data_IF_054698127200
#
_entry.id   IF_054698127200
#
_cell.length_a   1.000
_cell.length_b   1.000
_cell.length_c   1.000
_cell.angle_alpha   90.00
_cell.angle_beta   90.00
_cell.angle_gamma   90.00
#
_symmetry.space_group_name_H-M   'P 1'
#
loop_
_entity.id
_entity.type
_entity.pdbx_description
1 polymer ?
#
# COMPACT_ATOMS: atom_id res chain seq x y z
N UNK A 1 -18.77 -14.70 19.77
CA UNK A 1 -18.92 -14.05 18.46
C UNK A 1 -18.06 -13.08 17.88
N UNK A 2 -17.70 -12.65 17.00
CA UNK A 2 -16.84 -11.77 16.91
C UNK A 2 -17.17 -10.01 16.49
N UNK A 3 -16.13 -9.30 16.76
CA UNK A 3 -16.97 -8.03 17.17
C UNK A 3 -16.09 -7.38 16.02
N UNK A 4 -16.76 -6.10 15.22
CA UNK A 4 -16.28 -5.41 14.60
C UNK A 4 -16.35 -3.97 14.39
N UNK A 5 -15.31 -3.05 14.53
CA UNK A 5 -16.08 -1.56 14.49
C UNK A 5 -15.60 -1.25 13.29
N UNK A 6 -16.63 -0.21 12.65
CA UNK A 6 -16.47 0.32 11.20
C UNK A 6 -16.18 1.92 11.60
N UNK A 7 -15.08 2.40 11.95
CA UNK A 7 -14.91 3.79 12.32
C UNK A 7 -14.68 4.79 11.51
N UNK A 8 -15.24 4.54 9.98
CA UNK A 8 -14.88 5.83 8.66
C UNK A 8 -16.57 5.28 7.90
N UNK A 9 -16.86 6.71 7.36
CA UNK A 9 -17.47 6.14 6.43
C UNK A 9 -17.43 4.79 5.26
N UNK A 10 -18.67 4.01 5.86
CA UNK A 10 -17.82 2.68 4.85
C UNK A 10 -19.09 2.48 3.81
N UNK A 11 -19.88 1.84 2.96
CA UNK A 11 -21.25 1.36 2.32
C UNK A 11 -21.52 0.24 3.35
N UNK A 12 -23.26 0.40 3.29
CA UNK A 12 -23.84 -0.64 3.92
C UNK A 12 -23.31 -2.30 3.82
N UNK A 13 -23.07 -2.43 2.37
CA UNK A 13 -22.80 -3.77 2.11
C UNK A 13 -22.02 -4.68 2.80
N UNK A 14 -20.63 -3.69 3.58
CA UNK A 14 -19.97 -4.69 4.53
C UNK A 14 -20.40 -4.72 5.68
N UNK A 15 -21.44 -4.15 5.91
CA UNK A 15 -22.36 -4.66 7.37
C UNK A 15 -23.41 -5.88 7.18
N UNK A 16 -23.61 -6.20 5.93
CA UNK A 16 -24.38 -7.20 4.96
C UNK A 16 -23.46 -8.45 5.02
N UNK A 17 -22.48 -8.28 5.07
CA UNK A 17 -21.41 -9.51 4.51
C UNK A 17 -20.91 -9.62 6.16
N UNK A 18 -20.68 -8.72 6.90
CA UNK A 18 -20.13 -9.55 8.30
C UNK A 18 -21.51 -9.94 8.75
N UNK A 19 -22.79 -9.41 8.96
CA UNK A 19 -23.73 -10.03 9.48
C UNK A 19 -24.36 -11.64 8.66
N UNK A 20 -24.11 -11.82 7.52
CA UNK A 20 -23.76 -13.51 7.04
C UNK A 20 -23.11 -13.89 7.04
N UNK A 21 -22.04 -13.37 8.06
CA UNK A 21 -20.81 -14.28 8.36
C UNK A 21 -20.80 -14.61 9.99
N UNK A 22 -22.04 -14.37 10.63
CA UNK A 22 -21.78 -14.11 11.92
C UNK A 22 -21.22 -13.08 12.81
N UNK A 23 -20.99 -12.19 12.18
CA UNK A 23 -19.92 -11.49 12.67
C UNK A 23 -20.64 -9.78 13.59
N UNK A 24 -20.77 -9.48 14.39
CA UNK A 24 -21.10 -8.14 14.98
C UNK A 24 -20.52 -7.02 14.61
N UNK A 25 -21.27 -6.33 13.66
CA UNK A 25 -20.76 -5.08 13.02
C UNK A 25 -21.15 -4.01 13.70
N UNK A 26 -20.41 -3.08 14.20
CA UNK A 26 -20.92 -1.57 14.83
C UNK A 26 -20.75 -0.57 14.03
N UNK A 27 -21.04 0.56 13.01
CA UNK A 27 -20.32 1.54 13.01
C UNK A 27 -20.61 2.88 13.48
N UNK A 28 -19.57 3.83 14.14
CA UNK A 28 -19.16 4.33 14.76
C UNK A 28 -17.93 5.44 14.47
N UNK A 29 -18.31 6.39 13.62
CA UNK A 29 -17.41 7.27 13.07
C UNK A 29 -17.21 9.06 14.01
N UNK A 30 -16.26 9.56 13.45
CA UNK A 30 -15.42 11.00 13.81
C UNK A 30 -15.12 10.55 15.15
N UNK A 31 -14.56 9.15 16.02
CA UNK A 31 -14.16 9.11 17.08
C UNK A 31 -12.73 9.56 16.97
N UNK A 32 -12.32 10.26 18.29
CA UNK A 32 -10.99 10.68 18.86
C UNK A 32 -10.31 9.56 19.17
N UNK A 33 -9.01 9.59 19.27
CA UNK A 33 -8.47 8.55 19.85
C UNK A 33 -8.67 7.89 21.07
N UNK A 34 -9.04 8.74 22.20
CA UNK A 34 -9.62 8.28 23.28
C UNK A 34 -10.79 7.56 23.52
N UNK A 35 -11.84 7.75 22.50
CA UNK A 35 -12.94 7.18 22.50
C UNK A 35 -12.94 6.03 20.99
N UNK A 36 -12.28 6.25 20.20
CA UNK A 36 -11.67 5.10 19.38
C UNK A 36 -11.09 3.73 20.49
N UNK A 37 -10.01 3.93 21.58
CA UNK A 37 -9.50 3.25 22.40
C UNK A 37 -10.81 2.50 23.28
N UNK A 38 -11.67 2.99 23.56
CA UNK A 38 -13.10 2.61 24.52
C UNK A 38 -14.08 1.70 23.38
N UNK A 39 -14.49 2.14 22.50
CA UNK A 39 -15.14 0.99 21.87
C UNK A 39 -14.51 -0.27 21.27
N UNK A 40 -12.86 -0.11 21.19
CA UNK A 40 -11.69 -1.06 20.38
C UNK A 40 -11.91 -2.19 21.48
N UNK A 41 -12.20 -1.52 22.81
CA UNK A 41 -12.03 -2.64 24.15
C UNK A 41 -12.50 -4.05 24.07
N UNK A 42 -13.81 -4.11 23.45
CA UNK A 42 -14.44 -5.30 22.81
C UNK A 42 -14.84 -5.59 21.63
N UNK A 43 -13.75 -5.06 20.58
CA UNK A 43 -13.93 -5.21 19.42
C UNK A 43 -12.23 -6.25 18.98
N UNK A 44 -12.86 -7.24 17.71
CA UNK A 44 -11.48 -7.97 16.89
C UNK A 44 -10.99 -7.30 16.39
N UNK A 45 -11.98 -6.58 15.32
CA UNK A 45 -11.69 -5.97 14.43
C UNK A 45 -12.08 -4.50 14.37
N UNK A 46 -11.30 -3.75 13.65
CA UNK A 46 -10.93 -2.51 13.20
C UNK A 46 -11.20 -2.38 11.25
N UNK A 47 -12.26 -1.58 11.07
CA UNK A 47 -12.59 -0.99 9.49
C UNK A 47 -12.19 0.27 9.88
N UNK A 48 -11.17 0.90 9.06
CA UNK A 48 -10.84 2.11 8.56
C UNK A 48 -10.87 2.87 6.99
N UNK A 49 -10.98 4.18 6.93
CA UNK A 49 -10.58 4.30 5.49
C UNK A 49 -9.34 5.54 5.60
N UNK A 50 -9.42 6.67 5.24
CA UNK A 50 -8.20 7.42 5.43
C UNK A 50 -8.43 8.83 7.04
N UNK A 51 -9.89 9.07 7.15
CA UNK A 51 -10.16 9.97 8.31
C UNK A 51 -9.80 9.40 9.56
N UNK A 52 -10.03 7.98 10.04
CA UNK A 52 -9.53 7.56 11.32
C UNK A 52 -8.23 6.95 11.27
N UNK A 53 -7.01 7.37 12.23
CA UNK A 53 -5.63 6.97 12.34
C UNK A 53 -5.56 5.77 13.76
N UNK A 54 -5.25 4.87 13.28
CA UNK A 54 -4.85 3.66 14.49
C UNK A 54 -3.53 4.02 14.71
N UNK A 55 -3.03 4.96 15.51
CA UNK A 55 -2.18 5.05 15.91
C UNK A 55 -1.07 4.22 16.88
N UNK A 56 -0.04 4.25 17.09
CA UNK A 56 0.69 3.28 18.39
C UNK A 56 -0.07 2.69 19.27
N UNK A 57 -0.69 4.32 20.05
CA UNK A 57 -1.19 4.53 21.47
C UNK A 57 -3.01 3.95 21.58
N UNK A 58 -3.33 3.82 20.47
CA UNK A 58 -4.77 2.61 19.68
C UNK A 58 -4.64 1.20 20.13
N UNK A 59 -3.34 1.09 18.83
CA UNK A 59 -3.55 -0.33 18.93
C UNK A 59 -2.81 -0.93 20.06
N UNK A 60 -2.30 -0.64 20.86
CA UNK A 60 -1.24 -1.10 21.88
C UNK A 60 -2.14 -0.78 23.17
N UNK A 61 -3.35 -0.05 23.29
CA UNK A 61 -4.19 0.26 24.07
C UNK A 61 -5.30 -1.03 24.29
N UNK A 62 -5.35 -1.83 22.95
CA UNK A 62 -6.82 -2.43 22.60
C UNK A 62 -6.15 -4.05 22.43
N UNK A 63 -5.72 -4.77 23.59
CA UNK A 63 -5.25 -5.77 23.58
C UNK A 63 -6.48 -7.25 22.71
N UNK A 64 -7.47 -6.77 22.91
CA UNK A 64 -8.58 -8.25 21.63
C UNK A 64 -8.66 -7.66 20.76
N UNK A 65 -8.24 -6.49 19.98
CA UNK A 65 -8.22 -6.16 18.42
C UNK A 65 -6.68 -7.44 18.12
N UNK A 66 -7.69 -8.11 16.82
CA UNK A 66 -6.63 -8.85 15.86
C UNK A 66 -6.79 -8.46 14.64
N UNK A 67 -7.03 -7.74 14.07
CA UNK A 67 -7.18 -7.22 12.86
C UNK A 67 -7.50 -5.95 12.75
N UNK A 68 -6.90 -5.12 11.53
CA UNK A 68 -7.24 -3.82 10.82
C UNK A 68 -7.44 -3.64 9.79
N UNK A 69 -8.57 -3.44 9.22
CA UNK A 69 -8.50 -3.63 7.62
C UNK A 69 -8.41 -2.09 7.23
N UNK A 70 -7.86 -1.89 6.44
CA UNK A 70 -8.17 -0.33 5.50
C UNK A 70 -8.95 -0.54 4.08
N UNK A 71 -10.26 0.15 3.89
CA UNK A 71 -10.70 0.04 2.75
C UNK A 71 -10.35 1.25 1.83
N UNK A 72 -9.23 0.81 1.00
CA UNK A 72 -8.23 1.12 -0.02
C UNK A 72 -7.06 0.73 0.08
N UNK A 73 -6.01 1.58 -0.96
CA UNK A 73 -5.04 1.47 -0.91
C UNK A 73 -3.93 1.22 0.44
N UNK A 74 -4.07 2.71 0.27
CA UNK A 74 -2.81 3.55 1.11
C UNK A 74 -3.28 2.68 2.69
N UNK A 75 -2.26 2.60 3.46
CA UNK A 75 -2.28 2.49 5.28
C UNK A 75 -1.58 3.28 6.05
N UNK A 76 -1.28 4.84 5.14
CA UNK A 76 -0.26 5.99 5.96
C UNK A 76 -0.84 6.63 7.52
N UNK A 77 -2.40 5.73 7.45
CA UNK A 77 -3.33 6.16 9.09
C UNK A 77 -3.38 5.08 9.66
N UNK A 78 -2.25 4.22 9.37
CA UNK A 78 -2.05 2.94 10.32
C UNK A 78 -1.00 2.70 10.67
N UNK A 79 -0.70 2.75 12.38
CA UNK A 79 1.17 2.75 12.36
C UNK A 79 1.46 0.85 12.53
N UNK A 80 2.07 0.54 11.38
CA UNK A 80 2.35 -0.67 10.61
C UNK A 80 3.42 -1.15 12.11
N UNK A 81 4.28 -0.42 12.67
CA UNK A 81 5.26 -0.65 13.54
C UNK A 81 4.76 -1.74 14.82
N UNK A 82 3.93 -0.64 15.33
CA UNK A 82 2.85 -0.89 16.43
C UNK A 82 1.94 -1.97 15.92
N UNK A 83 1.06 -2.38 15.27
CA UNK A 83 0.55 -2.84 14.32
C UNK A 83 0.91 -4.57 14.24
N UNK A 84 2.48 -4.64 13.88
CA UNK A 84 3.24 -5.96 13.70
C UNK A 84 4.14 -6.53 15.28
N UNK A 85 4.36 -5.44 15.79
CA UNK A 85 4.56 -5.27 17.47
C UNK A 85 3.86 -6.33 18.20
N UNK A 86 2.85 -5.93 18.10
CA UNK A 86 1.46 -6.54 18.67
C UNK A 86 0.90 -7.24 18.45
N UNK A 87 0.89 -8.03 17.04
CA UNK A 87 0.37 -9.31 16.19
C UNK A 87 -0.59 -8.90 16.00
N UNK A 88 -0.89 -7.62 15.52
CA UNK A 88 -2.49 -7.23 14.73
C UNK A 88 -1.94 -7.87 13.37
N UNK A 89 -2.83 -8.18 12.60
CA UNK A 89 -2.83 -8.32 10.90
C UNK A 89 -3.36 -7.26 10.13
N UNK A 90 -2.63 -6.27 9.58
CA UNK A 90 -2.99 -5.15 8.93
C UNK A 90 -3.73 -5.68 7.06
N UNK A 91 -4.64 -5.53 7.42
CA UNK A 91 -4.95 -5.92 5.44
C UNK A 91 -5.55 -4.16 4.80
N UNK A 92 -4.79 -4.25 3.23
CA UNK A 92 -5.67 -3.20 2.97
C UNK A 92 -6.29 -4.02 1.66
N UNK A 93 -7.47 -2.93 0.64
CA UNK A 93 -7.96 -3.36 -0.71
C UNK A 93 -6.83 -2.62 -1.95
N UNK A 94 -6.07 -3.28 -2.53
CA UNK A 94 -4.96 -2.72 -3.29
C UNK A 94 -5.57 -2.29 -4.73
N UNK A 95 -6.55 -2.91 -5.29
CA UNK A 95 -7.20 -3.26 -5.96
C UNK A 95 -8.88 -2.62 -6.48
N UNK A 96 -9.36 -2.02 -5.50
CA UNK A 96 -10.63 -1.80 -5.40
C UNK A 96 -11.15 -0.32 -5.73
N UNK A 97 -10.13 0.31 -6.06
CA UNK A 97 -10.06 2.05 -6.11
C UNK A 97 -9.11 2.14 -7.53
N UNK A 98 -8.52 1.27 -8.13
CA UNK A 98 -7.51 1.24 -8.94
C UNK A 98 -8.09 1.93 -10.10
N UNK A 99 -9.29 1.44 -10.71
CA UNK A 99 -10.02 1.93 -11.69
C UNK A 99 -9.88 3.75 -11.95
N UNK A 100 -10.93 3.80 -10.84
CA UNK A 100 -11.56 5.23 -10.28
C UNK A 100 -9.91 6.19 -9.65
N UNK A 101 -9.06 5.90 -9.32
CA UNK A 101 -7.75 6.89 -9.25
C UNK A 101 -7.26 6.92 -10.55
N UNK A 102 -7.22 6.19 -11.36
CA UNK A 102 -6.69 6.08 -13.14
C UNK A 102 -7.88 7.62 -13.80
N UNK A 103 -8.95 7.13 -13.49
CA UNK A 103 -10.14 7.94 -14.03
C UNK A 103 -9.70 9.53 -13.67
N UNK A 104 -9.79 9.77 -12.56
CA UNK A 104 -9.62 10.90 -11.71
C UNK A 104 -8.18 11.49 -12.62
N UNK A 105 -6.95 10.40 -12.55
CA UNK A 105 -5.83 11.10 -12.96
C UNK A 105 -6.58 11.54 -14.28
N UNK A 106 -6.39 10.75 -14.99
CA UNK A 106 -6.81 11.45 -16.55
C UNK A 106 -7.40 12.69 -16.41
N UNK A 107 -8.95 12.59 -15.70
CA UNK A 107 -9.62 13.83 -15.54
C UNK A 107 -9.11 15.12 -15.47
N UNK A 108 -8.02 14.89 -14.56
CA UNK A 108 -7.25 15.98 -13.70
C UNK A 108 -5.51 16.39 -15.20
N UNK A 109 -5.64 15.55 -15.76
CA UNK A 109 -4.81 15.93 -16.70
C UNK A 109 -5.24 16.37 -18.24
N UNK A 110 -6.42 16.32 -18.08
CA UNK A 110 -7.40 16.59 -19.45
C UNK A 110 -7.86 17.57 -19.04
N UNK A 111 -8.26 18.37 -17.40
CA UNK A 111 -8.63 19.39 -16.57
C UNK A 111 -7.60 20.48 -16.87
N UNK A 112 -6.09 20.18 -16.57
CA UNK A 112 -4.98 21.10 -16.75
C UNK A 112 -4.69 21.69 -18.39
N UNK A 113 -5.68 20.47 -19.32
CA UNK A 113 -4.52 21.22 -20.89
C UNK A 113 -5.66 21.92 -20.69
N UNK A 114 -6.99 21.93 -20.39
CA UNK A 114 -8.46 23.11 -20.86
C UNK A 114 -8.67 24.09 -20.04
N UNK A 115 -7.70 23.92 -18.71
CA UNK A 115 -8.13 24.88 -17.26
C UNK A 115 -9.61 24.65 -17.15
N UNK A 116 -9.95 24.05 -16.82
CA UNK A 116 -12.17 23.92 -16.85
C UNK A 116 -12.42 24.40 -15.49
N UNK A 117 -11.63 24.30 -14.34
CA UNK A 117 -12.07 25.25 -12.97
C UNK A 117 -11.99 26.26 -13.27
N UNK A 118 -11.46 26.94 -13.76
CA UNK A 118 -11.24 28.07 -13.72
C UNK A 118 -12.28 28.89 -15.16
N UNK A 119 -12.03 27.97 -16.30
CA UNK A 119 -13.38 28.60 -16.98
C UNK A 119 -14.81 28.36 -16.84
N UNK A 120 -15.56 27.24 -15.69
CA UNK A 120 -16.43 27.35 -14.98
C UNK A 120 -16.48 28.86 -14.13
N UNK A 121 -15.74 28.97 -13.12
CA UNK A 121 -15.90 29.29 -11.95
C UNK A 121 -16.22 31.17 -12.97
N UNK A 122 -15.20 31.74 -14.22
CA UNK A 122 -15.71 32.82 -14.55
C UNK A 122 -16.82 32.78 -14.91
N UNK A 123 -17.50 31.70 -15.56
CA UNK A 123 -18.50 31.87 -16.41
C UNK A 123 -19.85 32.01 -15.93
N UNK A 124 -19.81 31.13 -14.43
CA UNK A 124 -20.09 31.70 -13.17
C UNK A 124 -20.30 33.00 -12.94
N UNK A 125 -19.72 33.63 -12.88
CA UNK A 125 -19.41 35.04 -12.30
C UNK A 125 -19.89 35.89 -13.89
N UNK A 126 -20.46 35.30 -14.72
CA UNK A 126 -21.13 35.91 -15.89
C UNK A 126 -20.27 36.53 -17.15
N UNK A 127 -18.62 36.11 -16.92
CA UNK A 127 -17.55 36.19 -17.61
C UNK A 127 -17.72 35.44 -18.52
N UNK A 128 -17.15 36.42 -19.83
CA UNK A 128 -17.12 35.56 -21.16
C UNK A 128 -15.78 35.47 -21.50
N UNK A 129 -14.39 34.80 -20.82
CA UNK A 129 -13.32 34.53 -21.14
C UNK A 129 -12.55 34.13 -22.04
N UNK A 130 -13.60 33.82 -23.35
CA UNK A 130 -12.88 33.22 -24.59
C UNK A 130 -11.60 33.46 -25.19
N UNK A 131 -11.61 34.61 -25.07
CA UNK A 131 -10.61 35.13 -25.79
C UNK A 131 -9.02 35.15 -25.52
N UNK A 132 -9.09 34.78 -23.40
CA UNK A 132 -7.84 34.73 -22.67
C UNK A 132 -7.77 33.19 -21.71
N UNK A 133 -9.27 32.27 -22.51
CA UNK A 133 -8.58 30.93 -22.15
C UNK A 133 -8.23 30.11 -23.10
N UNK A 134 -6.93 30.34 -23.25
CA UNK A 134 -6.39 28.88 -24.20
C UNK A 134 -5.87 27.36 -24.08
N UNK A 135 -6.52 26.98 -24.35
CA UNK A 135 -6.29 25.59 -24.14
C UNK A 135 -4.61 24.93 -24.57
N UNK A 136 -4.52 23.71 -24.48
CA UNK A 136 -4.03 22.51 -25.36
C UNK A 136 -4.17 21.53 -25.46
N UNK A 137 -4.11 21.11 -27.15
CA UNK A 137 -4.64 19.42 -27.68
C UNK A 137 -3.13 18.58 -27.19
N UNK A 138 -3.78 17.30 -26.16
CA UNK A 138 -3.26 16.20 -25.97
C UNK A 138 -2.59 15.43 -27.01
N UNK A 139 -3.49 15.35 -28.23
CA UNK A 139 -2.63 14.44 -29.21
C UNK A 139 -1.25 14.44 -29.50
N UNK A 140 -0.84 13.29 -29.83
CA UNK A 140 0.76 13.59 -30.06
C UNK A 140 1.51 14.30 -28.83
N UNK A 141 1.25 14.52 -27.78
CA UNK A 141 2.19 15.13 -27.11
C UNK A 141 2.88 13.70 -26.06
N UNK A 142 3.90 14.13 -25.40
CA UNK A 142 4.34 13.09 -24.55
C UNK A 142 3.91 13.28 -23.37
N UNK A 143 3.34 12.09 -22.59
CA UNK A 143 3.25 11.72 -21.43
C UNK A 143 3.97 10.72 -20.89
N UNK A 144 4.39 11.61 -19.74
CA UNK A 144 5.24 10.67 -18.97
C UNK A 144 4.72 9.92 -17.29
N UNK A 145 4.96 9.40 -17.04
CA UNK A 145 4.31 8.44 -16.00
C UNK A 145 5.28 7.96 -15.35
N UNK A 146 5.51 8.61 -14.12
CA UNK A 146 6.18 8.28 -12.99
C UNK A 146 5.32 7.22 -12.16
N UNK A 147 5.73 5.79 -12.31
CA UNK A 147 5.34 4.63 -11.69
C UNK A 147 4.20 3.94 -12.60
N UNK A 148 4.35 2.60 -12.53
CA UNK A 148 3.61 2.07 -13.36
C UNK A 148 3.09 0.48 -12.65
N UNK A 149 2.90 0.80 -11.53
CA UNK A 149 1.97 -0.12 -11.00
C UNK A 149 0.74 0.06 -11.62
N UNK A 150 -0.44 -0.86 -10.63
CA UNK A 150 -1.73 -1.25 -10.96
C UNK A 150 -2.49 0.22 -11.58
N UNK A 151 -2.66 1.14 -10.95
CA UNK A 151 -3.06 2.86 -11.16
C UNK A 151 -2.45 3.10 -12.83
N UNK A 152 -1.07 3.36 -12.42
CA UNK A 152 0.03 4.01 -13.64
C UNK A 152 -0.49 3.22 -14.84
N UNK A 153 -0.44 2.19 -15.15
CA UNK A 153 -0.69 0.33 -15.89
C UNK A 153 -2.34 1.37 -16.82
N UNK A 154 -3.17 1.54 -16.05
CA UNK A 154 -4.69 1.97 -16.24
C UNK A 154 -4.65 2.89 -16.84
N UNK A 155 -3.50 4.30 -16.59
CA UNK A 155 -3.24 5.15 -16.70
C UNK A 155 -2.66 5.78 -18.20
N UNK A 156 -1.53 4.56 -18.22
CA UNK A 156 -1.23 4.26 -19.74
C UNK A 156 -1.61 4.08 -20.71
N UNK A 157 -3.09 2.61 -20.61
CA UNK A 157 -3.69 2.33 -21.61
C UNK A 157 -4.53 3.84 -21.79
N UNK A 158 -5.07 4.22 -20.89
CA UNK A 158 -6.44 5.23 -21.42
C UNK A 158 -5.63 6.46 -22.08
N UNK A 159 -4.50 6.74 -21.52
CA UNK A 159 -3.38 7.93 -22.46
C UNK A 159 -3.24 7.47 -23.47
N UNK A 160 -3.21 6.51 -24.32
CA UNK A 160 -2.65 5.70 -25.13
C UNK A 160 -3.93 5.82 -26.00
N UNK A 161 -5.68 5.35 -25.94
CA UNK A 161 -6.53 5.74 -25.78
C UNK A 161 -6.91 7.38 -26.16
N UNK A 162 -5.87 7.60 -25.81
CA UNK A 162 -6.19 9.63 -25.85
C UNK A 162 -5.32 10.35 -27.29
N UNK A 163 -4.39 9.46 -27.53
CA UNK A 163 -3.20 9.40 -28.63
C UNK A 163 -2.27 10.53 -28.02
N UNK A 164 -2.08 10.31 -26.66
CA UNK A 164 -0.59 10.68 -25.98
C UNK A 164 0.61 9.79 -26.55
N UNK A 165 2.05 10.10 -26.79
CA UNK A 165 3.52 9.31 -26.40
C UNK A 165 3.35 8.75 -25.26
N UNK A 166 3.16 7.91 -25.00
CA UNK A 166 3.82 7.61 -23.47
C UNK A 166 5.02 6.81 -22.81
N UNK A 167 5.58 7.84 -22.31
CA UNK A 167 6.56 7.48 -22.03
C UNK A 167 7.03 7.20 -20.10
N UNK A 168 7.62 5.96 -19.29
CA UNK A 168 7.16 5.78 -18.45
C UNK A 168 8.68 5.34 -17.50
N UNK A 169 8.92 5.72 -16.09
CA UNK A 169 9.91 5.37 -15.33
C UNK A 169 9.36 4.58 -14.51
N UNK A 170 9.61 3.21 -14.39
CA UNK A 170 9.70 2.51 -13.37
C UNK A 170 10.59 1.40 -12.90
N UNK A 171 11.55 1.28 -11.45
CA UNK A 171 12.49 0.99 -11.65
C UNK A 171 12.20 -0.78 -11.91
N UNK A 172 11.19 -0.81 -11.35
CA UNK A 172 10.61 -2.45 -11.14
C UNK A 172 9.84 -3.00 -12.44
N UNK A 173 9.86 -1.85 -13.21
CA UNK A 173 8.88 -2.76 -14.67
C UNK A 173 9.59 -3.36 -15.66
N UNK A 174 9.70 -4.36 -16.53
CA UNK A 174 10.38 -4.97 -17.03
C UNK A 174 10.13 -4.91 -18.67
N UNK A 175 10.88 -4.95 -19.18
CA UNK A 175 10.90 -4.40 -20.76
C UNK A 175 9.88 -5.44 -21.28
N UNK A 176 9.81 -6.64 -21.21
CA UNK A 176 8.59 -7.06 -21.53
C UNK A 176 7.23 -6.36 -22.09
N UNK A 177 7.04 -6.52 -20.60
CA UNK A 177 6.14 -5.63 -20.01
C UNK A 177 5.54 -4.23 -20.46
N UNK A 178 6.50 -3.13 -20.44
CA UNK A 178 6.21 -1.94 -20.96
C UNK A 178 6.32 -2.23 -22.58
N UNK A 179 6.58 -3.25 -23.61
CA UNK A 179 6.24 -3.38 -24.65
C UNK A 179 4.63 -4.18 -25.49
N UNK A 180 4.46 -4.86 -24.36
CA UNK A 180 3.24 -5.44 -24.03
C UNK A 180 2.02 -4.04 -23.60
N UNK A 181 2.27 -3.55 -22.88
CA UNK A 181 1.56 -1.79 -22.56
C UNK A 181 1.41 -1.24 -23.62
N UNK A 182 2.55 -1.44 -24.71
CA UNK A 182 2.93 -0.18 -25.88
C UNK A 182 3.23 1.44 -25.33
N UNK A 183 4.11 1.15 -24.02
CA UNK A 183 4.59 2.09 -23.60
C UNK A 183 6.74 2.30 -24.05
N UNK A 184 7.05 3.35 -24.04
CA UNK A 184 8.85 3.23 -24.18
C UNK A 184 8.82 3.69 -22.26
N UNK A 185 9.68 2.69 -21.71
CA UNK A 185 10.20 2.64 -20.44
C UNK A 185 11.71 3.57 -20.77
N UNK A 186 11.72 4.50 -19.79
CA UNK A 186 12.97 5.45 -19.66
C UNK A 186 13.40 5.76 -18.35
N UNK A 187 15.02 6.04 -18.58
CA UNK A 187 15.15 6.73 -16.76
C UNK A 187 14.19 7.87 -16.62
N UNK A 188 14.67 8.59 -15.24
CA UNK A 188 13.88 9.65 -14.69
C UNK A 188 13.99 10.68 -15.57
N UNK A 189 15.46 11.01 -15.73
CA UNK A 189 15.99 12.50 -16.43
C UNK A 189 15.61 12.22 -17.95
N UNK A 190 15.06 11.42 -18.88
CA UNK A 190 14.97 11.52 -20.32
C UNK A 190 13.48 11.57 -20.22
N UNK A 191 12.62 11.28 -18.86
CA UNK A 191 11.28 11.20 -18.77
C UNK A 191 10.93 13.14 -18.55
N UNK A 192 11.51 13.64 -17.66
CA UNK A 192 11.73 14.98 -17.27
C UNK A 192 11.50 15.94 -18.55
N UNK A 193 12.75 15.54 -18.92
CA UNK A 193 13.08 16.50 -20.08
C UNK A 193 12.38 16.26 -21.80
N UNK A 194 11.91 14.92 -21.79
CA UNK A 194 10.71 15.18 -23.00
C UNK A 194 9.19 15.03 -22.70
N UNK A 195 8.68 14.74 -21.35
CA UNK A 195 7.41 15.13 -21.33
C UNK A 195 6.89 16.96 -21.37
N UNK A 196 5.31 16.74 -21.78
CA UNK A 196 4.47 17.76 -21.94
C UNK A 196 3.89 17.68 -20.85
N UNK A 197 3.31 16.72 -20.50
CA UNK A 197 2.29 16.11 -19.06
C UNK A 197 3.09 14.80 -18.39
N UNK A 198 2.97 15.40 -16.98
CA UNK A 198 4.03 14.35 -16.22
C UNK A 198 2.69 13.68 -15.27
N UNK A 199 2.75 12.83 -14.87
CA UNK A 199 1.75 12.06 -13.34
C UNK A 199 2.54 11.26 -13.38
N UNK A 200 1.71 11.05 -11.47
CA UNK A 200 2.47 10.74 -10.73
C UNK A 200 2.44 9.17 -10.07
N UNK A 201 2.44 7.88 -10.10
CA UNK A 201 1.88 6.73 -9.49
C UNK A 201 2.61 5.96 -8.93
N UNK A 202 3.07 6.71 -7.79
CA UNK A 202 4.54 6.16 -7.02
C UNK A 202 3.96 5.71 -5.40
N UNK A 203 4.39 4.89 -4.74
CA UNK A 203 4.15 4.88 -3.26
C UNK A 203 5.23 6.08 -3.10
N UNK A 204 5.23 6.25 -1.29
CA UNK A 204 5.87 7.91 -1.11
C UNK A 204 6.92 6.60 -0.03
N UNK A 205 7.95 7.04 0.14
CA UNK A 205 9.01 6.26 0.88
C UNK A 205 10.39 7.14 0.46
N UNK A 206 11.44 6.74 0.74
CA UNK A 206 13.17 7.70 1.46
C UNK A 206 13.62 8.10 -0.05
N UNK A 207 12.91 6.97 -1.34
CA UNK A 207 13.59 7.14 -2.57
C UNK A 207 12.83 8.22 -3.52
N UNK A 208 10.99 8.31 -2.96
CA UNK A 208 10.13 8.88 -4.38
C UNK A 208 10.10 9.84 -3.40
N UNK A 209 10.19 10.31 -2.53
CA UNK A 209 10.11 11.59 -1.54
C UNK A 209 10.64 12.42 -2.31
N UNK A 210 9.74 13.72 -2.55
CA UNK A 210 10.41 14.29 -3.33
C UNK A 210 10.74 14.45 -4.45
N UNK A 211 10.53 13.28 -5.22
CA UNK A 211 11.25 12.64 -6.54
C UNK A 211 10.84 13.82 -7.39
N UNK A 212 9.92 14.55 -7.73
CA UNK A 212 9.70 15.66 -8.02
C UNK A 212 10.35 17.24 -7.05
N UNK A 213 12.33 17.46 -7.46
CA UNK A 213 12.26 18.40 -6.76
C UNK A 213 12.73 19.70 -6.95
N UNK A 214 13.09 20.45 -6.88
CA UNK A 214 13.49 21.73 -7.35
C UNK A 214 14.53 21.42 -8.29
N UNK A 215 14.95 20.45 -8.28
CA UNK A 215 16.26 19.91 -9.40
C UNK A 215 15.43 19.65 -9.98
N UNK A 216 14.77 18.51 -10.23
CA UNK A 216 14.16 17.91 -11.10
C UNK A 216 12.98 18.66 -12.36
N UNK A 217 12.54 20.27 -11.82
CA UNK A 217 11.66 20.99 -12.19
C UNK A 217 12.98 21.62 -13.13
N UNK A 218 14.58 22.03 -13.37
CA UNK A 218 14.95 22.24 -13.89
C UNK A 218 15.03 21.77 -15.16
N UNK A 219 14.92 20.27 -15.09
CA UNK A 219 15.47 19.39 -15.87
C UNK A 219 14.22 19.64 -17.26
N UNK A 220 12.78 19.95 -16.60
CA UNK A 220 11.76 19.90 -17.12
C UNK A 220 11.47 20.45 -18.32
N UNK A 221 10.45 20.43 -19.27
CA UNK A 221 10.29 21.56 -20.81
C UNK A 221 9.48 22.72 -19.69
N UNK A 222 10.17 23.55 -20.28
CA UNK A 222 9.10 24.82 -20.44
C UNK A 222 7.69 24.81 -20.76
N UNK A 223 6.98 25.18 -19.78
CA UNK A 223 5.05 24.90 -20.23
C UNK A 223 4.95 23.32 -19.92
N UNK A 224 5.52 22.53 -19.38
CA UNK A 224 5.33 21.31 -18.55
C UNK A 224 4.01 21.31 -17.51
N UNK A 225 3.00 20.20 -17.93
CA UNK A 225 1.85 20.11 -17.09
C UNK A 225 1.94 18.84 -15.96
N UNK A 226 1.59 18.93 -14.95
CA UNK A 226 1.97 17.87 -13.87
C UNK A 226 0.88 17.23 -13.06
N UNK A 227 0.42 16.46 -12.47
CA UNK A 227 -0.49 15.89 -12.01
C UNK A 227 -0.16 15.19 -10.71
N UNK A 228 -0.77 14.77 -9.50
CA UNK A 228 0.06 13.95 -8.62
C UNK A 228 -1.84 13.65 -8.00
N UNK A 229 -2.14 12.38 -8.36
CA UNK A 229 -3.29 11.70 -8.00
C UNK A 229 -2.77 10.33 -6.77
N UNK A 230 -1.50 10.70 -6.51
CA UNK A 230 -0.87 9.77 -5.59
C UNK A 230 -0.63 9.63 -4.59
N UNK A 231 0.80 10.41 -3.80
CA UNK A 231 0.78 10.57 -2.89
C UNK A 231 1.55 12.31 -2.32
N UNK A 232 0.91 12.67 -1.36
CA UNK A 232 1.80 14.18 -0.98
C UNK A 232 3.07 13.80 -0.55
N UNK A 233 3.71 14.86 -0.87
CA UNK A 233 5.25 14.88 -0.55
C UNK A 233 5.72 14.20 -1.75
N UNK A 234 5.37 13.85 -3.00
CA UNK A 234 6.34 13.36 -3.73
C UNK A 234 6.85 14.23 -4.79
N UNK A 235 5.63 15.59 -4.55
CA UNK A 235 6.43 16.92 -5.49
C UNK A 235 6.52 17.73 -4.12
N UNK A 236 7.67 18.70 -4.62
CA UNK A 236 8.03 19.44 -3.38
C UNK A 236 6.93 20.88 -3.90
N UNK A 237 5.93 20.69 -2.52
CA UNK A 237 4.88 22.34 -2.61
C UNK A 237 5.55 23.70 -3.23
N UNK A 238 6.38 23.72 -2.21
CA UNK A 238 6.97 25.27 -2.40
C UNK A 238 7.80 24.90 -3.73
N UNK A 239 9.09 24.49 -3.89
CA UNK A 239 9.36 24.84 -5.38
C UNK A 239 8.25 24.69 -6.88
N UNK A 240 7.09 23.96 -6.52
CA UNK A 240 5.85 23.42 -7.42
C UNK A 240 4.97 25.17 -7.71
N UNK A 241 4.91 25.66 -6.60
CA UNK A 241 4.34 27.19 -6.55
C UNK A 241 5.58 28.03 -7.04
N UNK A 242 6.88 28.07 -6.62
CA UNK A 242 8.00 29.11 -7.50
C UNK A 242 7.67 28.95 -9.09
N UNK A 243 7.47 27.26 -9.73
CA UNK A 243 7.12 27.07 -11.08
C UNK A 243 6.43 27.28 -11.79
N UNK A 244 5.42 27.30 -10.77
CA UNK A 244 3.90 27.74 -11.29
C UNK A 244 3.89 29.31 -11.53
N UNK A 245 4.23 29.79 -10.50
CA UNK A 245 4.05 31.89 -10.97
C UNK A 245 5.30 32.05 -11.04
N UNK A 246 6.20 31.69 -11.94
CA UNK A 246 7.26 32.19 -12.82
C UNK A 246 6.98 31.60 -14.44
N UNK A 247 6.16 30.71 -14.40
CA UNK A 247 5.42 30.16 -16.03
C UNK A 247 6.12 29.00 -16.17
N UNK A 248 7.30 28.72 -15.88
CA UNK A 248 7.88 27.49 -16.04
C UNK A 248 7.18 26.40 -15.77
N UNK A 249 6.32 26.01 -15.60
CA UNK A 249 5.08 25.38 -14.82
C UNK A 249 3.60 25.85 -15.66
N UNK A 250 3.38 25.55 -16.60
CA UNK A 250 1.95 26.04 -17.19
C UNK A 250 0.68 25.84 -16.36
N UNK A 251 0.68 24.52 -15.83
CA UNK A 251 -0.40 24.38 -15.01
C UNK A 251 -0.21 23.10 -13.94
N UNK A 252 -0.88 22.72 -12.93
CA UNK A 252 -0.69 21.33 -12.12
C UNK A 252 -2.35 21.26 -11.58
N UNK A 253 -2.11 19.67 -11.13
CA UNK A 253 -3.23 19.57 -10.45
C UNK A 253 -2.98 18.40 -9.08
N UNK A 254 -3.45 18.43 -7.97
CA UNK A 254 -3.25 17.91 -7.05
C UNK A 254 -4.49 17.47 -6.42
N UNK A 255 -4.16 16.21 -6.10
CA UNK A 255 -5.55 15.62 -5.32
C UNK A 255 -5.09 14.95 -3.97
N UNK A 256 -3.85 15.20 -3.60
CA UNK A 256 -3.01 14.85 -2.66
C UNK A 256 -1.75 15.84 -2.01
N UNK A 257 -2.00 15.78 -0.75
CA UNK A 257 -0.76 16.72 0.01
C UNK A 257 -0.01 16.09 1.16
N UNK A 258 0.81 16.77 1.50
CA UNK A 258 1.63 16.34 2.68
C UNK A 258 1.08 16.65 3.77
N UNK A 259 0.17 17.94 4.10
CA UNK A 259 -0.77 17.66 5.54
C UNK A 259 -2.45 17.71 4.64
N UNK A 260 -3.11 17.37 5.25
CA UNK A 260 -4.18 17.06 4.82
C UNK A 260 -5.30 16.62 6.31
N UNK A 261 -6.15 18.06 6.22
CA UNK A 261 -6.35 19.21 5.32
C UNK A 261 -5.11 20.00 4.88
N UNK A 262 -5.18 20.59 4.04
CA UNK A 262 -3.40 21.39 3.38
C UNK A 262 -4.29 23.00 4.38
N UNK A 263 -3.92 23.02 5.26
CA UNK A 263 -4.22 24.29 6.08
C UNK A 263 -3.01 24.54 5.97
N UNK A 264 -3.24 25.61 6.12
CA UNK A 264 -1.94 27.07 5.88
C UNK A 264 -1.15 26.79 4.49
N UNK A 265 -0.90 25.69 3.29
CA UNK A 265 -0.40 25.05 2.03
C UNK A 265 0.17 26.50 1.59
N UNK A 266 0.91 27.06 1.02
CA UNK A 266 1.51 28.06 0.09
C UNK A 266 0.52 28.00 -1.03
N UNK A 267 0.20 26.34 -1.56
CA UNK A 267 -0.39 26.09 -2.47
C UNK A 267 -1.86 27.34 -2.68
N UNK A 268 -2.47 27.44 -1.56
CA UNK A 268 -3.78 27.32 -1.68
C UNK A 268 -3.87 29.01 -2.15
N UNK A 269 -4.81 29.08 -3.46
CA UNK A 269 -4.93 30.51 -3.94
C UNK A 269 -4.13 30.32 -4.96
N UNK A 270 -3.38 29.52 -5.45
CA UNK A 270 -2.36 30.10 -6.70
C UNK A 270 -2.58 29.54 -8.11
N UNK A 271 -2.64 30.69 -9.09
CA UNK A 271 -3.32 30.51 -10.57
C UNK A 271 -3.13 29.09 -10.93
N UNK A 272 -3.50 28.68 -11.88
CA UNK A 272 -3.11 27.58 -12.61
C UNK A 272 -2.98 25.79 -11.97
N UNK A 273 -3.66 26.59 -10.57
CA UNK A 273 -3.28 25.20 -9.73
C UNK A 273 -4.69 24.70 -9.78
N UNK A 274 -4.85 23.38 -10.33
CA UNK A 274 -6.58 22.30 -9.92
C UNK A 274 -5.76 21.69 -8.64
N UNK A 275 -7.13 21.92 -7.33
CA UNK A 275 -6.69 21.17 -6.11
C UNK A 275 -8.10 20.33 -6.03
N UNK A 276 -8.11 19.00 -5.77
CA UNK A 276 -9.05 18.22 -5.07
C UNK A 276 -8.95 17.83 -3.54
N UNK A 277 -9.92 17.33 -2.84
CA UNK A 277 -9.63 16.75 -1.58
C UNK A 277 -9.54 15.60 -1.32
N UNK A 278 -8.67 14.80 -2.12
CA UNK A 278 -8.37 13.39 -2.01
C UNK A 278 -9.70 12.45 -2.91
N UNK A 279 -9.84 12.83 -3.30
CA UNK A 279 -10.76 12.25 -3.93
C UNK A 279 -10.84 10.99 -5.36
N UNK A 280 -9.67 10.47 -5.21
CA UNK A 280 -9.05 9.25 -6.28
C UNK A 280 -9.80 8.19 -5.93
N UNK A 281 -10.23 7.97 -4.80
CA UNK A 281 -11.07 6.69 -4.53
C UNK A 281 -12.97 6.93 -4.35
N UNK A 282 -12.84 8.47 -4.58
CA UNK A 282 -14.56 8.65 -3.57
C UNK A 282 -15.35 8.67 -4.90
N UNK A 283 -15.69 7.35 -5.32
CA UNK A 283 -17.02 7.13 -6.44
C UNK A 283 -17.62 6.12 -5.86
N UNK A 284 -19.09 5.82 -6.18
CA UNK A 284 -19.74 4.55 -5.75
C UNK A 284 -19.02 3.41 -5.74
N UNK A 285 -18.65 3.10 -6.88
CA UNK A 285 -18.43 1.28 -7.45
C UNK A 285 -16.90 1.29 -6.76
N UNK A 286 -16.04 2.18 -6.17
CA UNK A 286 -15.04 1.94 -5.08
C UNK A 286 -15.53 1.66 -4.14
N UNK A 287 -16.61 2.79 -3.53
CA UNK A 287 -16.45 2.46 -2.15
C UNK A 287 -16.94 0.72 -1.81
N UNK A 288 -18.01 0.55 -2.85
CA UNK A 288 -18.72 -0.69 -2.45
C UNK A 288 -17.61 -1.64 -2.67
N UNK A 289 -16.55 -1.46 -3.77
CA UNK A 289 -15.66 -2.80 -4.13
C UNK A 289 -14.55 -2.87 -2.62
N UNK A 290 -14.31 -1.72 -2.03
CA UNK A 290 -13.73 -1.74 -1.10
C UNK A 290 -14.08 -2.13 0.21
N UNK A 291 -15.20 -1.93 0.40
CA UNK A 291 -16.45 -2.15 1.18
C UNK A 291 -16.08 -3.74 1.66
N UNK A 292 -17.02 -4.13 0.47
CA UNK A 292 -16.86 -5.92 0.00
C UNK A 292 -15.78 -6.30 0.10
N UNK A 293 -14.82 -6.31 -0.49
CA UNK A 293 -13.43 -7.34 -0.16
C UNK A 293 -12.95 -6.87 1.28
N UNK A 294 -12.66 -5.66 1.79
CA UNK A 294 -12.43 -5.69 3.27
C UNK A 294 -13.17 -6.26 4.42
N UNK A 295 -14.60 -6.47 4.56
CA UNK A 295 -15.49 -7.04 5.17
C UNK A 295 -15.49 -8.62 4.29
N UNK A 296 -15.05 -8.97 3.47
CA UNK A 296 -14.83 -10.47 3.29
C UNK A 296 -13.39 -10.45 3.78
N UNK A 297 -12.18 -10.24 3.58
CA UNK A 297 -10.79 -10.16 4.55
C UNK A 297 -10.97 -10.53 5.41
N UNK A 298 -11.90 -9.48 6.44
CA UNK A 298 -11.64 -9.73 7.98
C UNK A 298 -12.33 -10.97 8.16
N UNK A 299 -13.68 -10.95 7.84
CA UNK A 299 -14.71 -12.21 8.32
C UNK A 299 -13.81 -13.26 8.18
N UNK A 300 -13.06 -13.62 6.44
CA UNK A 300 -11.93 -14.77 6.44
C UNK A 300 -10.93 -14.78 7.34
N UNK A 301 -10.41 -13.89 8.09
CA UNK A 301 -9.66 -13.89 8.58
C UNK A 301 -9.87 -14.93 10.25
N UNK A 302 -10.78 -13.62 10.82
CA UNK A 302 -11.31 -13.87 11.78
C UNK A 302 -12.25 -15.51 12.29
N UNK A 303 -12.70 -15.96 11.35
CA UNK A 303 -13.11 -17.16 11.02
C UNK A 303 -12.63 -18.11 11.05
N UNK A 304 -11.26 -18.50 10.07
CA UNK A 304 -10.60 -19.10 9.71
C UNK A 304 -9.19 -19.17 9.47
N UNK A 305 -8.69 -18.04 9.76
CA UNK A 305 -7.40 -17.35 9.68
C UNK A 305 -6.80 -17.11 8.49
N UNK A 306 -7.63 -17.13 7.62
CA UNK A 306 -7.04 -17.07 6.31
C UNK A 306 -6.82 -15.10 6.30
N UNK A 307 -5.63 -14.84 5.45
CA UNK A 307 -5.29 -13.98 5.47
C UNK A 307 -4.44 -13.42 3.58
N UNK A 308 -5.59 -12.35 3.24
CA UNK A 308 -5.77 -11.56 2.34
C UNK A 308 -5.12 -10.08 1.88
N UNK A 309 -4.23 -9.94 0.72
CA UNK A 309 -3.51 -8.49 0.98
C UNK A 309 -2.97 -8.20 2.53
N UNK A 310 -2.46 -8.72 3.14
CA UNK A 310 -1.37 -8.46 4.71
C UNK A 310 -0.49 -7.45 3.89
N UNK A 311 -0.70 -6.24 4.68
CA UNK A 311 0.53 -5.31 4.57
C UNK A 311 1.64 -5.60 5.35
N UNK A 312 1.76 -6.25 6.66
CA UNK A 312 2.24 -6.12 7.69
C UNK A 312 2.67 -7.65 7.98
N UNK A 313 2.40 -8.88 6.98
CA UNK A 313 2.60 -9.97 7.29
C UNK A 313 2.84 -10.99 6.26
N UNK A 314 2.34 -12.24 5.54
CA UNK A 314 2.29 -12.87 4.59
C UNK A 314 0.75 -12.97 4.46
N UNK A 315 0.36 -13.48 2.95
CA UNK A 315 -1.05 -13.76 2.43
C UNK A 315 -1.29 -15.07 2.35
N UNK A 316 -1.92 -15.37 2.59
CA UNK A 316 -2.29 -17.23 2.66
C UNK A 316 -4.10 -17.20 2.71
N UNK A 317 -4.22 -17.65 1.27
CA UNK A 317 -5.86 -17.89 1.02
C UNK A 317 -6.18 -19.55 1.68
N UNK A 318 -8.17 -19.31 2.14
CA UNK A 318 -8.47 -20.67 3.01
C UNK A 318 -8.05 -21.73 1.84
N UNK A 319 -7.49 -21.92 0.94
CA UNK A 319 -6.90 -23.31 0.28
C UNK A 319 -5.50 -23.71 0.63
N UNK A 320 -4.91 -22.49 0.68
CA UNK A 320 -3.58 -22.66 0.83
C UNK A 320 -3.56 -23.07 2.18
N UNK A 321 -3.96 -22.63 2.65
CA UNK A 321 -4.26 -22.40 4.13
C UNK A 321 -4.03 -24.09 4.71
N UNK A 322 -4.69 -24.93 3.71
CA UNK A 322 -5.28 -26.28 3.64
C UNK A 322 -3.87 -27.29 3.14
N UNK A 323 -3.38 -26.66 2.56
CA UNK A 323 -2.18 -27.27 1.98
C UNK A 323 -1.00 -26.78 2.78
N UNK A 324 -1.06 -26.10 3.47
CA UNK A 324 0.46 -25.48 4.37
C UNK A 324 0.14 -26.24 5.92
N UNK A 325 -1.31 -26.10 6.48
CA UNK A 325 -1.43 -26.36 7.75
C UNK A 325 -0.94 -27.67 8.25
N UNK A 326 -0.57 -28.63 7.61
CA UNK A 326 -0.11 -30.24 8.44
C UNK A 326 1.57 -29.39 8.34
N UNK A 327 2.08 -28.93 7.90
CA UNK A 327 3.56 -28.21 7.66
C UNK A 327 3.68 -27.13 9.07
N UNK A 328 2.73 -25.92 9.01
CA UNK A 328 2.58 -24.91 9.96
C UNK A 328 2.93 -25.75 11.70
N UNK A 329 1.84 -27.09 11.45
CA UNK A 329 2.12 -27.54 12.57
C UNK A 329 3.55 -28.14 12.99
N UNK A 330 3.96 -28.90 12.35
CA UNK A 330 5.88 -29.08 12.31
C UNK A 330 6.89 -28.06 12.30
N UNK A 331 6.28 -27.31 11.65
CA UNK A 331 6.96 -26.13 11.66
C UNK A 331 7.34 -25.26 13.23
N UNK A 332 5.83 -25.62 13.96
CA UNK A 332 6.00 -24.79 15.23
C UNK A 332 6.79 -25.70 16.66
N UNK A 333 6.69 -27.09 15.68
CA UNK A 333 7.39 -28.13 17.09
C UNK A 333 8.74 -27.87 16.93
N UNK A 334 9.16 -27.85 15.32
CA UNK A 334 11.05 -27.81 15.00
C UNK A 334 11.56 -26.69 15.70
N UNK A 335 10.75 -25.25 15.61
CA UNK A 335 11.30 -24.29 16.19
C UNK A 335 11.15 -24.20 18.07
N UNK A 336 10.09 -24.60 18.88
CA UNK A 336 9.83 -24.79 19.96
C UNK A 336 11.00 -25.58 20.31
N UNK A 337 11.21 -27.00 19.65
CA UNK A 337 12.12 -27.93 20.48
C UNK A 337 13.58 -27.37 20.13
N UNK A 338 13.84 -26.93 18.91
CA UNK A 338 15.32 -25.88 18.94
C UNK A 338 15.75 -24.94 19.74
N UNK A 339 14.30 -24.01 19.72
CA UNK A 339 14.41 -22.98 20.61
C UNK A 339 14.20 -23.31 22.27
N UNK A 340 14.26 -24.26 22.73
CA UNK A 340 14.32 -25.04 24.14
C UNK A 340 15.56 -25.07 24.12
N UNK A 341 16.38 -25.86 23.43
CA UNK A 341 17.58 -26.24 23.63
C UNK A 341 18.77 -25.28 23.26
N UNK A 342 18.45 -24.01 22.97
CA UNK A 342 19.39 -22.94 22.71
C UNK A 342 19.51 -22.01 23.42
N UNK A 343 20.69 -22.28 24.38
CA UNK A 343 21.19 -21.64 25.53
C UNK A 343 22.02 -20.33 25.05
N UNK A 344 22.22 -20.13 24.19
CA UNK A 344 23.80 -18.93 23.52
C UNK A 344 22.81 -18.47 22.62
N UNK A 345 23.21 -17.29 22.54
CA UNK A 345 22.82 -16.33 21.37
C UNK A 345 23.09 -16.84 20.13
N UNK A 346 21.78 -16.63 19.12
CA UNK A 346 22.00 -17.27 17.85
C UNK A 346 22.30 -16.03 16.91
N UNK A 347 23.05 -16.97 15.88
CA UNK A 347 23.81 -15.82 14.96
C UNK A 347 22.87 -15.70 13.31
N UNK A 348 22.90 -17.20 12.85
CA UNK A 348 22.15 -17.46 12.13
C UNK A 348 21.10 -18.43 12.49
N UNK A 349 19.41 -18.39 11.56
CA UNK A 349 18.51 -19.45 11.05
C UNK A 349 18.54 -19.97 9.76
N UNK A 350 18.98 -20.94 9.48
CA UNK A 350 18.73 -21.80 8.01
C UNK A 350 17.12 -22.35 7.91
N UNK A 351 16.51 -22.56 7.21
CA UNK A 351 15.43 -23.37 6.78
C UNK A 351 15.48 -23.53 5.28
N UNK A 352 15.44 -25.14 5.36
CA UNK A 352 15.72 -25.99 4.15
C UNK A 352 14.43 -26.32 4.17
N UNK A 353 13.25 -26.38 2.83
CA UNK A 353 12.34 -26.98 2.44
C UNK A 353 12.55 -28.06 1.15
N UNK A 354 12.25 -29.22 1.75
CA UNK A 354 12.30 -30.47 0.40
C UNK A 354 11.26 -30.77 0.01
N UNK A 355 11.01 -31.82 -1.28
CA UNK A 355 9.90 -32.33 -1.57
C UNK A 355 8.77 -31.25 -1.70
N UNK A 356 7.93 -31.76 -1.11
CA UNK A 356 6.10 -31.33 -1.30
C UNK A 356 6.09 -29.68 -0.40
N UNK A 357 7.24 -29.74 0.37
CA UNK A 357 7.61 -28.41 1.42
C UNK A 357 7.79 -27.61 0.90
N UNK A 358 8.70 -27.68 -0.01
CA UNK A 358 9.13 -26.53 -1.54
C UNK A 358 8.08 -25.94 -2.41
N UNK A 359 7.16 -26.73 -2.57
CA UNK A 359 6.33 -26.16 -3.40
C UNK A 359 5.06 -25.53 -2.93
N UNK A 360 4.93 -25.28 -1.41
CA UNK A 360 4.09 -24.54 -0.84
C UNK A 360 4.45 -23.23 -0.68
N UNK A 361 3.65 -22.04 -0.20
CA UNK A 361 3.93 -21.13 0.68
C UNK A 361 4.39 -21.05 1.82
N UNK A 362 6.19 -20.69 1.70
CA UNK A 362 7.12 -20.84 2.64
C UNK A 362 6.87 -19.63 3.75
N UNK A 363 6.89 -18.59 3.83
CA UNK A 363 6.89 -17.53 4.58
C UNK A 363 5.37 -18.01 5.62
N UNK A 364 4.75 -18.58 5.82
CA UNK A 364 3.59 -18.85 7.06
C UNK A 364 4.66 -19.81 8.25
N UNK A 365 5.54 -20.88 7.07
CA UNK A 365 6.34 -21.85 7.93
C UNK A 365 7.18 -21.29 8.67
N UNK A 366 8.04 -20.34 7.84
CA UNK A 366 8.99 -19.66 8.56
C UNK A 366 9.03 -18.72 9.54
N UNK A 367 8.22 -18.02 9.41
CA UNK A 367 7.71 -17.23 10.34
C UNK A 367 7.22 -18.01 11.82
N UNK A 368 6.31 -19.06 11.52
CA UNK A 368 6.00 -20.14 12.34
C UNK A 368 7.24 -20.47 13.51
N UNK A 369 8.12 -21.43 12.90
CA UNK A 369 9.86 -21.59 13.16
C UNK A 369 10.06 -20.88 13.88
N UNK A 370 10.28 -19.44 13.50
CA UNK A 370 11.02 -18.32 13.93
C UNK A 370 10.49 -18.08 15.41
N UNK A 371 9.10 -18.11 15.14
CA UNK A 371 8.16 -17.75 16.55
C UNK A 371 8.41 -18.67 17.34
N UNK A 372 8.32 -20.00 16.97
CA UNK A 372 8.35 -20.87 17.94
C UNK A 372 9.90 -21.00 18.41
N UNK A 373 10.94 -20.35 17.80
CA UNK A 373 12.23 -20.77 18.08
C UNK A 373 13.03 -19.59 19.19
N UNK A 374 12.61 -18.56 19.05
CA UNK A 374 12.68 -17.35 19.80
C UNK A 374 11.83 -16.95 20.77
N UNK A 375 10.51 -17.76 21.16
CA UNK A 375 9.57 -17.78 21.98
C UNK A 375 9.99 -18.03 23.47
N UNK A 376 10.64 -18.95 23.74
CA UNK A 376 11.25 -19.19 24.91
C UNK A 376 12.16 -18.22 25.77
N UNK A 377 12.84 -17.34 24.69
CA UNK A 377 13.80 -15.74 25.40
C UNK A 377 13.37 -14.93 24.91
N UNK A 378 12.51 -14.51 24.48
CA UNK A 378 11.54 -13.16 23.80
C UNK A 378 10.46 -13.30 24.21
N UNK A 379 10.05 -12.57 24.90
CA UNK A 379 8.40 -12.85 25.41
C UNK A 379 7.28 -11.76 24.26
N UNK A 380 8.22 -10.12 23.71
CA UNK A 380 7.61 -9.88 22.89
C UNK A 380 7.15 -10.63 21.50
N UNK A 381 7.65 -11.65 20.95
CA UNK A 381 7.74 -12.26 19.80
C UNK A 381 6.22 -12.82 19.72
N UNK A 382 5.72 -12.96 18.63
CA UNK A 382 4.61 -13.29 17.74
C UNK A 382 4.90 -14.05 16.30
N UNK A 383 4.08 -14.80 15.79
CA UNK A 383 4.28 -15.05 14.63
C UNK A 383 4.29 -13.62 13.43
N UNK A 384 4.08 -12.96 13.16
CA UNK A 384 3.70 -11.76 12.72
C UNK A 384 5.13 -10.44 12.82
N UNK A 385 5.92 -10.69 14.02
CA UNK A 385 6.82 -10.11 13.83
C UNK A 385 8.05 -10.41 14.29
N UNK A 386 8.03 -11.72 14.06
CA UNK A 386 9.00 -12.91 14.07
C UNK A 386 10.43 -13.06 13.76
N UNK A 387 10.11 -12.47 11.99
CA UNK A 387 11.37 -12.24 11.21
C UNK A 387 11.89 -10.70 11.85
N UNK A 388 11.06 -9.87 12.24
CA UNK A 388 11.33 -8.26 12.41
C UNK A 388 12.73 -8.68 13.68
N UNK A 389 12.10 -9.18 14.90
CA UNK A 389 12.45 -9.68 16.39
C UNK A 389 13.46 -10.62 16.01
N UNK A 390 13.91 -11.07 15.15
CA UNK A 390 15.11 -11.64 14.42
C UNK A 390 16.25 -11.38 13.98
N UNK A 391 15.83 -10.49 13.56
CA UNK A 391 16.69 -9.40 12.60
C UNK A 391 17.00 -8.05 13.63
N UNK A 392 16.26 -7.86 14.15
CA UNK A 392 16.66 -7.01 15.03
C UNK A 392 18.09 -6.72 16.44
N UNK A 393 17.80 -8.44 16.44
CA UNK A 393 19.11 -9.43 17.39
C UNK A 393 20.08 -9.84 16.53
N UNK A 394 19.98 -8.98 15.27
CA UNK A 394 21.36 -9.41 14.20
C UNK A 394 21.24 -11.08 13.70
N UNK A 395 20.10 -11.80 14.01
CA UNK A 395 20.25 -12.72 13.56
C UNK A 395 20.18 -13.19 12.11
N UNK A 396 20.82 -13.92 11.13
CA UNK A 396 20.55 -13.62 9.60
C UNK A 396 19.85 -15.36 9.38
N UNK A 397 18.83 -14.53 8.81
CA UNK A 397 17.57 -15.75 8.13
C UNK A 397 18.18 -16.38 6.68
N UNK A 398 18.23 -17.52 6.37
CA UNK A 398 18.07 -18.02 5.43
C UNK A 398 17.14 -18.98 4.96
N UNK A 399 16.21 -19.13 3.73
CA UNK A 399 15.72 -20.27 3.14
C UNK A 399 16.47 -20.73 1.96
N UNK A 400 16.43 -21.89 1.96
CA UNK A 400 16.65 -22.64 0.92
C UNK A 400 15.55 -23.99 0.51
N UNK A 401 15.38 -23.87 -1.10
CA UNK A 401 14.12 -24.90 -1.53
C UNK A 401 15.12 -26.25 -2.42
N UNK A 402 14.63 -27.20 -2.10
CA UNK A 402 14.66 -28.20 -2.82
C UNK A 402 13.78 -29.18 -3.70
N UNK A 403 13.55 -29.43 -5.16
CA UNK A 403 12.60 -29.84 -5.41
C UNK A 403 12.96 -31.70 -5.62
N UNK A 404 14.08 -31.86 -5.12
CA UNK A 404 14.46 -33.23 -5.14
C UNK A 404 13.26 -33.79 -3.86
N UNK A 405 12.92 -34.88 -3.87
CA UNK A 405 12.72 -36.17 -3.02
C UNK A 405 13.66 -36.48 -2.87
N UNK A 406 14.07 -36.62 -1.04
CA UNK A 406 14.97 -37.62 -0.95
C UNK A 406 14.30 -38.95 -0.20
N UNK A 407 14.71 -39.44 0.77
CA UNK A 407 14.25 -40.18 1.72
C UNK A 407 12.69 -40.05 2.40
N UNK A 408 12.16 -38.99 2.18
CA UNK A 408 11.11 -38.10 2.58
C UNK A 408 10.13 -37.44 1.31
N UNK A 409 9.09 -38.01 1.21
CA UNK A 409 8.38 -37.22 0.34
C UNK A 409 8.02 -35.49 0.64
N UNK A 410 8.34 -35.32 1.80
CA UNK A 410 8.43 -33.79 2.26
C UNK A 410 9.63 -33.66 3.63
N UNK A 411 10.39 -32.57 3.67
CA UNK A 411 11.22 -32.56 4.68
C UNK A 411 11.11 -30.87 4.79
N UNK A 412 11.40 -30.78 6.52
CA UNK A 412 11.56 -29.28 6.97
C UNK A 412 12.78 -29.39 8.13
N UNK A 413 13.93 -28.73 7.33
CA UNK A 413 15.17 -28.64 8.42
C UNK A 413 15.35 -27.70 8.64
N UNK A 414 15.41 -26.90 9.95
CA UNK A 414 15.67 -26.49 10.89
C UNK A 414 17.34 -26.37 11.46
N UNK A 415 18.14 -25.06 10.91
CA UNK A 415 19.45 -25.60 11.45
C UNK A 415 19.58 -24.24 11.98
N UNK A 416 20.23 -24.23 13.61
CA UNK A 416 20.33 -23.06 14.28
C UNK A 416 22.09 -23.00 14.64
N UNK A 417 22.54 -21.67 14.30
CA UNK A 417 24.43 -21.22 14.65
C UNK A 417 23.99 -20.40 15.48
N UNK A 418 24.79 -21.31 17.30
CA UNK A 418 25.40 -20.42 17.93
C UNK A 418 26.91 -19.48 17.56
N UNK A 419 27.54 -19.25 18.31
CA UNK A 419 28.82 -18.52 18.86
C UNK A 419 29.66 -20.06 18.99
N UNK A 420 28.79 -21.03 19.59
CA UNK A 420 29.46 -22.31 20.76
C UNK A 420 28.85 -23.43 19.59
N UNK A 421 28.12 -23.52 18.46
CA UNK A 421 27.49 -25.19 18.20
C UNK A 421 26.91 -24.38 16.92
N UNK A 422 26.76 -25.74 16.05
CA UNK A 422 25.64 -25.49 15.14
C UNK A 422 24.65 -26.89 14.98
N UNK A 423 23.62 -26.60 15.25
CA UNK A 423 22.67 -27.85 15.63
C UNK A 423 21.56 -27.86 14.45
N UNK A 424 21.11 -28.88 13.79
CA UNK A 424 19.84 -28.94 12.71
C UNK A 424 19.20 -30.11 13.45
N UNK A 425 17.82 -29.98 12.98
CA UNK A 425 16.70 -30.32 13.49
C UNK A 425 15.64 -30.93 12.09
N UNK A 426 14.75 -32.03 11.91
CA UNK A 426 14.14 -32.04 10.55
C UNK A 426 12.89 -33.12 10.77
#
# INVERSE_FOLDING_TARGET
MYKVLIADKLSNEALAIFKENGIEAITKTDLDAKSLIKELQDCDGLVVRSATKATKEVIESCKKLKVIGRAGIGVDNVDLDAATSNGKVVMNTPFGNSITTAEHAITLILSTARQIPYADKTTHEGKWEKSTIKGVEVTGKTLGIIGCGNIGTIVAQRALGLQFKVIVFDPFLQDKRAIELGVEKVALDDLLKRSDFITLHTPLNEKTKNIISKEAFKKMKKGVRIVNCARGGLIDEVALKENLENGHVASAALDVFIEEPPKGSPLLGTKNLILTPHLGASTTEAQEKVAVQIAEQISDYLKTGAITNAVNTFSLTAKEYQSVKPFLKLSSLLGGFAGQLTENAIKSIQIEFEGTAANVNSAPLTQTIIYSLLKPTTDSVNVINSVLVAKSKSISISEVKHQKENDYQSLIKLTVTTDKQTRSVS
#
